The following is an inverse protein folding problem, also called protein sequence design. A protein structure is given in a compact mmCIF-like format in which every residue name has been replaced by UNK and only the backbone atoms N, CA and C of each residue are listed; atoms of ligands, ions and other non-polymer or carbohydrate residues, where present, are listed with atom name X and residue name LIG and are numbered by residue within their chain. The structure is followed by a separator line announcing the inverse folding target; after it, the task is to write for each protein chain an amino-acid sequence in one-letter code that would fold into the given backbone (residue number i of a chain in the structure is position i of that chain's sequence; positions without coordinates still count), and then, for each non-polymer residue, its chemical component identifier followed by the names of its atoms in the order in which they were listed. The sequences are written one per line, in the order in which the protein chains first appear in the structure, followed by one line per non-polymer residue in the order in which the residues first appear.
data_IF_561521828779
#
_entry.id   IF_561521828779
#
_cell.length_a   1.000
_cell.length_b   1.000
_cell.length_c   1.000
_cell.angle_alpha   90.00
_cell.angle_beta   90.00
_cell.angle_gamma   90.00
#
_symmetry.space_group_name_H-M   'P 1'
#
loop_
_entity.id
_entity.type
_entity.pdbx_description
1 polymer ?
#
# COMPACT_ATOMS: atom_id res chain seq x y z
N UNK A 1 -14.83 2.76 -30.13
CA UNK A 1 -13.73 2.55 -29.01
C UNK A 1 -12.31 2.44 -29.61
N UNK A 2 -11.15 3.27 -28.58
CA UNK A 2 -9.91 2.95 -29.09
C UNK A 2 -9.88 1.21 -28.66
N UNK A 3 -8.63 0.94 -29.42
CA UNK A 3 -8.55 -0.37 -29.29
C UNK A 3 -6.76 -0.36 -28.81
N UNK A 4 -6.20 -1.48 -27.68
CA UNK A 4 -4.98 -1.82 -27.41
C UNK A 4 -4.48 -1.77 -28.45
N UNK A 5 -2.56 -1.30 -27.78
CA UNK A 5 -1.59 -1.28 -29.65
C UNK A 5 -0.96 -2.73 -29.28
N UNK A 6 -0.72 -3.41 -28.34
CA UNK A 6 -0.34 -4.61 -28.18
C UNK A 6 -1.29 -5.32 -27.05
N UNK A 7 -1.40 -6.93 -27.19
CA UNK A 7 -2.22 -6.93 -25.70
C UNK A 7 -0.98 -7.93 -24.74
N UNK A 8 -0.02 -7.21 -24.58
CA UNK A 8 1.14 -6.85 -23.32
C UNK A 8 0.89 -5.99 -22.69
N UNK A 9 0.31 -4.63 -23.22
CA UNK A 9 0.11 -3.81 -23.00
C UNK A 9 -1.15 -3.66 -21.82
N UNK A 10 -2.01 -4.57 -22.50
CA UNK A 10 -3.16 -4.44 -21.66
C UNK A 10 -2.98 -5.56 -20.54
N UNK A 11 -2.40 -7.00 -20.69
CA UNK A 11 -1.69 -7.86 -19.47
C UNK A 11 -1.05 -7.24 -18.72
N UNK A 12 0.26 -6.00 -18.98
CA UNK A 12 0.68 -5.05 -17.93
C UNK A 12 -0.34 -4.23 -17.14
N UNK A 13 -1.29 -3.97 -17.67
CA UNK A 13 -2.01 -2.78 -17.51
C UNK A 13 -3.13 -3.44 -16.30
N UNK A 14 -3.30 -4.57 -16.83
CA UNK A 14 -3.91 -5.48 -15.49
C UNK A 14 -3.58 -5.92 -14.45
N UNK A 15 -1.97 -6.65 -14.66
CA UNK A 15 -1.00 -6.48 -13.12
C UNK A 15 -0.84 -5.59 -12.72
N UNK A 16 -0.61 -4.41 -13.39
CA UNK A 16 -0.41 -3.17 -12.22
C UNK A 16 -1.67 -2.30 -11.46
N UNK A 17 -3.04 -2.95 -12.25
CA UNK A 17 -3.94 -2.60 -11.66
C UNK A 17 -4.07 -3.68 -9.90
N UNK A 18 -3.52 -4.86 -10.61
CA UNK A 18 -4.15 -6.23 -9.14
C UNK A 18 -2.72 -5.82 -9.01
N UNK A 19 -1.40 -5.63 -8.62
CA UNK A 19 -0.68 -5.41 -7.52
C UNK A 19 -0.51 -3.65 -6.89
N UNK A 20 -1.05 -3.54 -5.78
CA UNK A 20 -1.16 -2.44 -4.99
C UNK A 20 -0.31 -2.33 -3.58
N UNK A 21 -0.79 -1.39 -2.88
CA UNK A 21 0.50 -1.61 -2.07
C UNK A 21 0.00 -2.14 -0.85
N UNK A 22 -1.32 -2.83 -0.81
CA UNK A 22 -1.66 -3.81 -0.20
C UNK A 22 -0.94 -5.18 0.05
N UNK A 23 -0.81 -5.40 -1.09
CA UNK A 23 0.17 -6.56 -1.76
C UNK A 23 1.12 -6.56 -0.74
N UNK A 24 1.86 -5.64 -0.75
CA UNK A 24 3.21 -5.17 0.21
C UNK A 24 3.13 -5.35 1.63
N UNK A 25 2.25 -4.90 2.59
CA UNK A 25 2.37 -4.69 3.92
C UNK A 25 0.71 -5.78 4.28
N UNK A 26 -0.39 -5.58 3.23
CA UNK A 26 -1.47 -6.24 4.34
C UNK A 26 -1.42 -7.77 4.03
N UNK A 27 -0.81 -7.93 2.97
CA UNK A 27 -0.56 -9.57 2.88
C UNK A 27 0.14 -10.46 3.95
N UNK A 28 1.61 -9.71 3.68
CA UNK A 28 2.29 -10.18 4.92
C UNK A 28 1.94 -10.23 6.51
N UNK A 29 1.51 -9.02 6.91
CA UNK A 29 0.74 -8.72 8.07
C UNK A 29 -0.73 -9.29 8.34
N UNK A 30 -1.49 -10.22 6.96
CA UNK A 30 -2.22 -11.30 7.87
C UNK A 30 -1.88 -12.52 7.89
N UNK A 31 -0.99 -12.78 6.66
CA UNK A 31 0.00 -14.05 6.57
C UNK A 31 -0.14 -14.33 7.64
N UNK A 32 1.07 -13.58 8.74
CA UNK A 32 1.60 -14.10 9.88
C UNK A 32 0.84 -13.69 10.94
N UNK A 33 -0.20 -13.06 11.12
CA UNK A 33 -0.97 -12.67 12.01
C UNK A 33 -2.22 -14.00 11.94
N UNK A 34 -2.70 -14.99 10.72
CA UNK A 34 -3.44 -15.84 10.46
C UNK A 34 -3.03 -17.20 10.16
N UNK A 35 -1.32 -17.70 10.71
CA UNK A 35 -0.85 -18.92 11.40
C UNK A 35 0.14 -18.84 10.53
N UNK A 36 0.75 -17.87 9.99
CA UNK A 36 1.96 -17.59 9.09
C UNK A 36 1.81 -18.72 7.94
N UNK A 37 2.62 -19.54 7.48
CA UNK A 37 2.43 -20.24 6.47
C UNK A 37 1.20 -21.11 5.74
N UNK A 38 0.71 -21.77 7.47
CA UNK A 38 -0.77 -22.25 6.95
C UNK A 38 -1.92 -21.47 6.45
N UNK A 39 -1.59 -19.96 6.31
CA UNK A 39 -2.87 -19.23 6.03
C UNK A 39 -2.31 -19.37 4.06
N UNK A 40 -1.59 -19.57 3.91
CA UNK A 40 -1.22 -19.42 2.34
C UNK A 40 -2.47 -21.08 2.03
N UNK A 41 -2.94 -22.44 2.86
CA UNK A 41 -3.54 -22.90 2.01
C UNK A 41 -5.04 -22.59 1.92
N UNK A 42 -5.30 -22.12 2.97
CA UNK A 42 -7.01 -21.00 2.90
C UNK A 42 -6.80 -20.32 1.55
N UNK A 43 -5.97 -19.44 1.76
CA UNK A 43 -5.69 -18.39 0.26
C UNK A 43 -5.74 -18.76 -0.72
N UNK A 44 -4.71 -20.06 -1.06
CA UNK A 44 -4.87 -20.18 -2.34
C UNK A 44 -5.67 -21.09 -2.66
N UNK A 45 -6.92 -21.77 -1.87
CA UNK A 45 -8.41 -22.33 -2.39
C UNK A 45 -8.97 -21.70 -2.43
N UNK A 46 -9.30 -20.39 -1.76
CA UNK A 46 -10.50 -19.08 -2.06
C UNK A 46 -9.84 -18.18 -3.42
N UNK A 47 -8.80 -18.13 -3.84
CA UNK A 47 -8.29 -17.73 -5.07
C UNK A 47 -8.91 -18.54 -6.17
N UNK A 48 -8.47 -19.79 -6.27
CA UNK A 48 -9.29 -20.61 -6.91
C UNK A 48 -10.82 -21.15 -7.12
N UNK A 49 -11.38 -20.97 -6.41
CA UNK A 49 -12.75 -21.00 -5.92
C UNK A 49 -13.63 -20.07 -6.28
N UNK A 50 -12.88 -18.61 -5.88
CA UNK A 50 -13.48 -17.54 -5.86
C UNK A 50 -13.08 -16.47 -6.49
N UNK A 51 -11.77 -15.99 -6.09
CA UNK A 51 -11.18 -15.33 -6.98
C UNK A 51 -10.99 -15.26 -8.09
N UNK A 52 -10.19 -16.58 -9.06
CA UNK A 52 -9.69 -16.19 -10.26
C UNK A 52 -10.98 -16.09 -11.28
N UNK A 53 -12.32 -17.25 -10.82
CA UNK A 53 -13.50 -16.84 -11.20
C UNK A 53 -14.31 -15.53 -11.75
N UNK A 54 -14.53 -14.74 -10.47
CA UNK A 54 -15.47 -13.97 -10.48
C UNK A 54 -13.92 -12.77 -11.19
N UNK A 55 -12.84 -12.78 -11.06
CA UNK A 55 -12.17 -11.24 -12.01
C UNK A 55 -11.82 -12.06 -13.43
N UNK A 56 -11.98 -13.47 -13.98
CA UNK A 56 -12.37 -13.90 -14.97
C UNK A 56 -13.75 -13.40 -15.85
N UNK A 57 -14.62 -13.61 -14.84
CA UNK A 57 -16.14 -13.10 -15.18
C UNK A 57 -16.33 -11.80 -15.77
N UNK A 58 -15.83 -11.08 -14.64
CA UNK A 58 -15.64 -9.76 -15.19
C UNK A 58 -14.84 -9.09 -16.33
N UNK A 59 -13.27 -9.99 -16.15
CA UNK A 59 -12.95 -9.35 -17.71
C UNK A 59 -13.64 -9.63 -18.91
N UNK A 60 -14.16 -10.96 -19.28
CA UNK A 60 -15.18 -11.48 -20.20
C UNK A 60 -16.65 -10.74 -20.75
N UNK A 61 -17.10 -10.19 -19.23
CA UNK A 61 -18.29 -9.22 -19.27
C UNK A 61 -17.68 -8.14 -20.13
N UNK A 62 -16.82 -7.35 -19.41
CA UNK A 62 -16.36 -6.16 -19.91
C UNK A 62 -15.78 -6.23 -21.49
N UNK A 63 -15.09 -7.08 -21.68
CA UNK A 63 -14.74 -7.64 -23.27
C UNK A 63 -15.92 -8.28 -24.56
N UNK A 64 -16.91 -8.95 -23.69
CA UNK A 64 -17.84 -8.96 -24.66
C UNK A 64 -18.84 -7.98 -24.74
N UNK A 65 -19.26 -7.14 -24.16
CA UNK A 65 -20.12 -5.94 -23.74
C UNK A 65 -19.48 -4.60 -24.53
N UNK A 66 -18.13 -4.44 -24.63
CA UNK A 66 -17.57 -3.39 -24.78
C UNK A 66 -18.17 -2.31 -23.76
N UNK A 67 -18.67 -2.19 -22.59
CA UNK A 67 -19.27 -1.34 -22.20
C UNK A 67 -18.56 -0.68 -21.37
N UNK A 68 -19.05 0.31 -20.01
CA UNK A 68 -18.23 0.94 -19.20
C UNK A 68 -18.91 0.29 -17.47
N UNK A 69 -18.46 0.35 -16.67
CA UNK A 69 -19.55 0.19 -15.09
C UNK A 69 -20.70 0.16 -15.65
N UNK A 70 -21.28 1.34 -15.71
CA UNK A 70 -22.75 1.93 -15.27
C UNK A 70 -23.34 1.40 -16.53
N UNK A 71 -22.86 1.21 -17.93
CA UNK A 71 -23.75 1.26 -19.17
C UNK A 71 -23.51 -0.35 -19.60
N UNK A 72 -22.54 -0.96 -18.80
CA UNK A 72 -22.73 -2.70 -18.67
C UNK A 72 -24.26 -2.98 -18.32
N UNK A 73 -24.70 -2.72 -17.36
CA UNK A 73 -25.93 -3.75 -17.06
C UNK A 73 -27.55 -3.08 -17.86
N UNK A 74 -26.68 -2.68 -19.13
CA UNK A 74 -28.36 -3.01 -20.30
C UNK A 74 -28.63 -4.55 -20.19
N UNK A 75 -27.92 -5.50 -19.91
CA UNK A 75 -28.29 -6.99 -19.56
C UNK A 75 -29.13 -7.26 -18.68
N UNK A 76 -29.13 -6.36 -17.34
CA UNK A 76 -30.29 -6.34 -16.51
C UNK A 76 -30.13 -5.08 -15.74
N UNK A 77 -31.60 -4.60 -16.33
CA UNK A 77 -31.93 -2.52 -15.94
C UNK A 77 -31.78 -2.55 -14.76
N UNK A 78 -32.18 -3.85 -13.96
CA UNK A 78 -32.93 -3.72 -12.15
C UNK A 78 -31.64 -3.50 -11.45
N UNK A 79 -30.31 -3.86 -12.45
CA UNK A 79 -29.30 -3.71 -11.65
C UNK A 79 -28.01 -2.46 -12.12
N UNK A 80 -28.50 -1.85 -12.68
CA UNK A 80 -28.31 -0.57 -12.93
C UNK A 80 -27.44 0.40 -11.83
N UNK A 81 -27.91 -0.27 -10.56
CA UNK A 81 -27.69 1.10 -9.54
C UNK A 81 -25.95 0.10 -9.06
N UNK A 82 -25.49 -1.06 -9.27
CA UNK A 82 -24.45 -1.27 -9.19
C UNK A 82 -23.51 -0.88 -9.80
N UNK A 83 -23.37 -0.45 -11.64
CA UNK A 83 -22.61 0.09 -11.98
C UNK A 83 -22.11 1.53 -10.86
N UNK A 84 -22.83 2.55 -10.69
CA UNK A 84 -23.21 4.06 -10.34
C UNK A 84 -22.76 3.41 -8.65
N UNK A 85 -22.92 2.41 -8.36
CA UNK A 85 -22.46 2.29 -6.89
C UNK A 85 -20.54 1.90 -6.85
N UNK A 86 -20.34 1.23 -8.22
CA UNK A 86 -18.62 1.02 -7.80
C UNK A 86 -17.87 2.31 -8.52
N UNK A 87 -18.97 3.32 -9.46
CA UNK A 87 -17.84 4.41 -9.67
C UNK A 87 -17.75 5.64 -8.24
N UNK A 88 -18.78 5.66 -7.27
CA UNK A 88 -18.89 6.07 -6.30
C UNK A 88 -17.89 5.42 -5.37
N UNK A 89 -18.10 4.62 -5.08
CA UNK A 89 -16.55 3.38 -4.40
C UNK A 89 -15.50 4.44 -4.93
N UNK A 90 -15.12 3.52 -6.46
CA UNK A 90 -14.03 4.18 -7.10
C UNK A 90 -13.57 5.94 -6.70
N UNK A 91 -14.26 7.12 -6.62
CA UNK A 91 -14.12 8.55 -6.14
C UNK A 91 -13.79 8.31 -4.97
N UNK A 92 -14.31 7.32 -3.31
CA UNK A 92 -13.54 7.35 -2.69
C UNK A 92 -12.52 6.83 -2.17
N UNK A 93 -12.24 5.49 -2.86
CA UNK A 93 -11.30 4.78 -2.85
C UNK A 93 -9.72 6.08 -3.65
N UNK A 94 -10.00 7.00 -4.80
CA UNK A 94 -9.50 7.65 -5.09
C UNK A 94 -8.76 9.03 -4.53
N UNK A 95 -9.69 9.42 -2.81
CA UNK A 95 -9.56 10.32 -2.65
C UNK A 95 -8.34 10.19 -1.49
N UNK A 96 -8.50 8.78 -0.52
CA UNK A 96 -7.29 8.26 0.58
C UNK A 96 -5.85 7.72 -0.35
N UNK A 97 -6.60 6.96 -1.48
CA UNK A 97 -5.02 6.44 -2.15
C UNK A 97 -4.14 7.54 -2.93
N UNK A 98 -4.90 8.44 -3.30
CA UNK A 98 -3.58 9.45 -3.61
C UNK A 98 -3.73 10.63 -2.49
N UNK A 99 -3.91 10.65 -1.66
CA UNK A 99 -3.00 10.79 -0.04
C UNK A 99 -2.17 10.11 0.67
N UNK A 100 -2.17 8.89 0.38
CA UNK A 100 -0.95 7.81 0.66
C UNK A 100 0.09 8.02 -0.35
N UNK A 101 -0.13 8.16 -1.79
CA UNK A 101 0.78 8.42 -2.80
C UNK A 101 1.46 9.79 -2.22
N UNK A 102 0.55 10.79 -1.92
CA UNK A 102 1.64 11.81 -1.53
C UNK A 102 2.07 12.14 -0.78
N UNK A 103 2.11 11.29 0.50
CA UNK A 103 2.88 11.21 1.68
C UNK A 103 4.00 10.44 1.40
N UNK A 104 4.06 9.34 0.62
CA UNK A 104 4.90 8.17 -0.07
C UNK A 104 6.16 9.65 -1.03
N UNK A 105 5.54 10.44 -1.94
CA UNK A 105 6.48 11.49 -2.46
C UNK A 105 6.89 12.54 -1.65
N UNK A 106 5.93 13.01 -0.26
CA UNK A 106 6.97 13.66 0.66
C UNK A 106 8.18 12.61 1.06
N UNK A 107 8.24 11.54 1.79
CA UNK A 107 9.06 10.51 1.87
C UNK A 107 10.55 10.73 0.92
N UNK A 108 9.95 10.58 -0.15
CA UNK A 108 10.93 10.57 -1.75
C UNK A 108 11.83 11.93 -2.12
N UNK A 109 11.03 13.28 -1.46
CA UNK A 109 11.61 13.91 -1.52
C UNK A 109 12.63 14.38 0.08
N UNK A 110 11.85 13.99 1.41
CA UNK A 110 12.90 13.97 2.27
C UNK A 110 14.06 13.08 2.58
N UNK A 111 13.70 12.01 1.75
CA UNK A 111 15.27 11.26 1.55
C UNK A 111 16.41 11.68 0.78
N UNK A 112 15.81 12.92 0.01
CA UNK A 112 17.40 13.22 -0.90
C UNK A 112 17.74 14.23 -0.30
N UNK A 113 18.78 13.79 1.33
CA UNK A 113 19.19 14.11 2.55
C UNK A 113 20.95 13.00 2.60
N UNK A 114 21.81 13.70 3.37
CA UNK A 114 23.09 13.07 3.50
C UNK A 114 22.76 12.25 5.05
N UNK A 115 21.69 12.42 5.66
CA UNK A 115 21.51 11.93 6.97
C UNK A 115 19.97 12.05 6.76
N UNK A 116 19.14 10.84 7.08
CA UNK A 116 17.60 10.89 7.21
C UNK A 116 17.37 11.42 8.35
N UNK A 117 15.84 12.30 8.00
CA UNK A 117 15.19 12.84 9.20
C UNK A 117 14.44 11.65 10.16
N UNK A 118 14.45 10.26 10.13
CA UNK A 118 13.52 9.72 10.80
C UNK A 118 14.98 8.55 11.41
N UNK A 119 15.74 9.45 11.32
CA UNK A 119 17.71 8.36 11.62
C UNK A 119 17.93 9.26 13.35
N UNK A 120 17.36 10.02 13.50
CA UNK A 120 17.96 10.30 14.97
C UNK A 120 17.23 11.62 15.37
N UNK A 121 16.85 11.26 17.07
CA UNK A 121 15.52 12.18 17.53
C UNK A 121 15.69 13.85 18.04
N UNK A 122 16.96 14.34 17.06
CA UNK A 122 17.33 15.71 17.33
C UNK A 122 16.54 16.38 16.05
N UNK A 123 15.63 16.60 16.25
CA UNK A 123 14.89 17.07 15.49
C UNK A 123 13.92 18.68 15.71
N UNK A 124 13.34 19.70 14.91
CA UNK A 124 12.21 20.14 15.72
C UNK A 124 11.00 19.17 16.12
N UNK A 125 11.22 18.76 15.49
CA UNK A 125 9.59 17.71 15.47
C UNK A 125 9.46 16.74 16.23
N UNK A 126 10.13 16.33 16.58
CA UNK A 126 10.39 15.47 18.27
C UNK A 126 10.03 15.74 19.33
N UNK A 127 9.21 15.11 19.80
CA UNK A 127 8.80 15.05 21.42
C UNK A 127 10.39 14.80 22.43
N UNK A 128 10.05 15.13 23.58
CA UNK A 128 11.45 15.21 24.74
C UNK A 128 11.17 13.53 25.32
N UNK A 129 10.69 12.56 24.74
CA UNK A 129 9.90 11.25 24.74
C UNK A 129 10.53 10.35 23.90
N UNK A 130 11.50 11.40 23.10
CA UNK A 130 11.82 10.43 21.33
C UNK A 130 12.89 9.67 22.02
N UNK A 131 13.16 8.10 21.68
CA UNK A 131 14.26 7.36 22.17
C UNK A 131 15.31 6.88 21.09
N UNK A 132 16.26 7.60 20.85
CA UNK A 132 16.99 6.93 19.66
C UNK A 132 17.71 5.34 20.10
N UNK A 133 17.40 4.28 18.97
CA UNK A 133 18.18 3.09 19.14
C UNK A 133 19.70 3.07 19.22
N UNK A 134 20.38 4.30 19.13
CA UNK A 134 21.78 3.99 18.89
C UNK A 134 22.29 4.63 19.77
N UNK A 135 21.80 5.66 20.67
CA UNK A 135 21.94 5.64 22.00
C UNK A 135 21.92 5.21 23.48
N UNK A 136 20.89 3.74 22.78
CA UNK A 136 20.88 2.54 24.26
C UNK A 136 22.07 1.47 24.48
N UNK A 137 22.45 1.84 25.13
CA UNK A 137 24.08 1.04 25.53
C UNK A 137 23.09 0.15 26.15
N UNK A 138 23.26 -1.33 26.13
CA UNK A 138 22.66 -2.70 26.87
C UNK A 138 23.01 -2.68 28.51
N UNK A 139 23.30 -1.58 29.03
CA UNK A 139 23.98 -1.59 30.63
C UNK A 139 22.04 -0.75 31.44
N UNK A 140 21.22 0.18 30.68
CA UNK A 140 19.87 0.25 30.88
C UNK A 140 18.91 -1.07 31.04
N UNK A 141 19.74 -1.90 31.18
CA UNK A 141 18.66 -3.48 31.18
C UNK A 141 18.63 -3.88 32.38
N UNK A 142 17.94 -2.75 33.59
CA UNK A 142 17.05 -3.38 34.22
C UNK A 142 15.82 -3.88 33.82
N UNK A 143 15.62 -5.02 34.82
CA UNK A 143 14.50 -6.16 35.05
C UNK A 143 13.30 -5.77 34.09
N UNK A 144 13.06 -5.76 32.78
CA UNK A 144 11.68 -5.94 32.64
C UNK A 144 11.33 -4.96 31.15
N UNK A 145 12.75 -3.57 30.72
CA UNK A 145 12.22 -2.98 30.01
C UNK A 145 12.54 -3.22 28.87
N UNK A 146 11.53 -4.27 28.25
CA UNK A 146 11.43 -4.77 26.26
C UNK A 146 11.27 -3.43 25.90
N UNK A 147 12.23 -3.79 24.50
CA UNK A 147 12.37 -2.92 24.02
C UNK A 147 10.62 -2.65 22.70
N UNK A 148 9.67 -3.03 23.12
CA UNK A 148 9.29 -3.25 22.54
C UNK A 148 7.68 -1.99 23.32
N UNK A 149 8.23 -1.71 24.63
CA UNK A 149 7.02 -0.81 25.18
C UNK A 149 7.38 0.21 25.02
N UNK A 150 8.27 0.91 24.37
CA UNK A 150 8.42 2.63 23.49
C UNK A 150 7.43 2.72 21.98
N UNK A 151 6.67 3.49 22.14
CA UNK A 151 5.88 3.42 20.93
C UNK A 151 6.34 5.28 20.33
N UNK A 152 7.98 5.33 21.03
CA UNK A 152 7.90 6.80 20.63
C UNK A 152 9.44 6.70 19.94
N UNK A 153 9.55 6.24 19.01
CA UNK A 153 10.91 6.15 17.48
C UNK A 153 10.79 6.90 16.98
N UNK A 154 12.40 7.21 16.58
CA UNK A 154 12.11 8.84 16.10
C UNK A 154 11.67 8.33 14.51
N UNK A 155 11.61 7.32 13.92
CA UNK A 155 10.80 6.97 12.49
C UNK A 155 9.13 7.59 12.83
N UNK A 156 8.31 6.95 13.94
CA UNK A 156 7.00 7.17 14.48
C UNK A 156 6.95 8.30 14.67
N UNK A 157 8.17 8.83 15.49
CA UNK A 157 7.48 10.61 15.46
C UNK A 157 8.06 11.83 14.62
N UNK A 158 8.54 11.21 13.37
CA UNK A 158 8.86 11.70 11.70
C UNK A 158 7.79 11.79 11.29
N UNK A 159 6.85 10.07 10.90
CA UNK A 159 5.95 9.90 10.90
C UNK A 159 4.29 10.69 11.25
N UNK A 160 4.09 10.63 12.87
CA UNK A 160 2.94 11.48 13.41
C UNK A 160 2.87 13.03 13.61
N UNK A 161 4.13 13.33 13.98
CA UNK A 161 4.66 14.79 14.28
C UNK A 161 4.55 15.33 12.86
N UNK A 162 5.76 14.83 12.66
CA UNK A 162 6.52 15.17 11.05
C UNK A 162 6.01 15.56 9.69
N UNK A 163 5.65 14.69 9.50
CA UNK A 163 4.69 14.21 8.52
C UNK A 163 3.10 14.61 8.57
N UNK A 164 2.45 14.02 9.32
CA UNK A 164 1.26 14.22 9.33
C UNK A 164 0.41 15.22 10.40
N UNK A 165 1.50 15.49 11.43
CA UNK A 165 1.20 16.51 12.42
C UNK A 165 -0.12 16.26 13.29
N UNK A 166 0.42 14.74 13.95
CA UNK A 166 -1.04 14.36 14.12
C UNK A 166 -1.60 15.30 15.50
N UNK A 167 -0.20 15.80 16.30
CA UNK A 167 -0.46 16.22 17.63
C UNK A 167 -0.93 17.63 17.81
N UNK A 168 -1.32 18.23 16.50
CA UNK A 168 -1.75 19.79 16.45
C UNK A 168 -3.47 19.58 16.46
N UNK A 169 -3.90 18.24 16.20
CA UNK A 169 -4.94 17.43 16.26
C UNK A 169 -5.91 17.01 17.20
N UNK A 170 -6.87 17.49 17.45
CA UNK A 170 -7.92 16.70 19.02
C UNK A 170 -8.76 15.44 18.50
N UNK A 171 -8.24 15.11 17.15
CA UNK A 171 -9.53 13.97 16.67
C UNK A 171 -10.27 14.73 15.36
N UNK A 172 -11.20 13.55 15.03
CA UNK A 172 -11.94 13.72 13.99
C UNK A 172 -13.06 15.00 13.85
N UNK A 173 -13.09 15.62 14.79
CA UNK A 173 -14.11 16.93 14.97
C UNK A 173 -13.23 18.39 15.21
N UNK A 174 -12.15 18.38 14.83
CA UNK A 174 -11.36 19.04 14.75
C UNK A 174 -9.37 18.56 14.16
N UNK A 175 -9.91 18.95 12.59
CA UNK A 175 -8.78 18.33 12.09
C UNK A 175 -7.76 19.83 11.84
N UNK A 176 -7.51 20.91 12.21
CA UNK A 176 -7.23 21.70 11.78
C UNK A 176 -6.47 22.10 10.39
N UNK A 177 -5.67 22.76 9.90
CA UNK A 177 -5.86 23.48 8.47
C UNK A 177 -4.69 22.50 7.54
N UNK A 178 -4.96 22.27 6.52
CA UNK A 178 -4.10 21.35 5.45
C UNK A 178 -2.61 22.03 5.64
N UNK A 179 -2.07 20.88 6.15
CA UNK A 179 -0.71 20.93 5.76
C UNK A 179 0.08 21.06 4.21
N UNK A 180 0.72 22.38 4.14
CA UNK A 180 0.60 22.83 2.62
C UNK A 180 1.80 21.83 2.26
N UNK A 181 2.43 21.46 2.13
CA UNK A 181 3.85 20.57 2.30
C UNK A 181 3.01 18.95 1.39
N UNK A 182 2.29 18.71 2.03
CA UNK A 182 1.10 17.70 1.66
C UNK A 182 0.12 18.25 0.53
N UNK A 183 -0.98 19.06 0.88
CA UNK A 183 -1.51 19.66 -0.41
C UNK A 183 -0.50 19.48 -1.79
N UNK A 184 0.85 20.17 -1.37
CA UNK A 184 1.94 20.18 -2.72
C UNK A 184 1.90 19.21 -3.42
N UNK A 185 2.23 18.18 -2.54
CA UNK A 185 2.58 16.43 -2.79
C UNK A 185 1.85 16.22 -3.48
N UNK A 186 0.01 16.38 -3.23
CA UNK A 186 -0.99 16.04 -3.22
C UNK A 186 -1.46 16.87 -5.26
N UNK A 187 -1.32 17.75 -5.14
CA UNK A 187 -1.03 18.60 -6.48
C UNK A 187 -0.12 17.63 -7.43
N UNK A 188 1.18 17.54 -7.04
CA UNK A 188 1.90 16.89 -7.60
C UNK A 188 1.54 15.65 -8.39
N UNK A 189 1.21 15.09 -7.31
CA UNK A 189 0.39 13.29 -7.58
C UNK A 189 -1.07 13.65 -8.86
N UNK A 190 -1.45 14.76 -8.83
CA UNK A 190 -2.63 14.79 -9.28
C UNK A 190 -2.76 15.09 -10.71
N UNK A 191 -1.08 16.23 -10.81
CA UNK A 191 -0.91 16.41 -12.27
C UNK A 191 0.16 15.26 -12.74
N UNK A 192 0.23 14.40 -11.81
CA UNK A 192 1.19 13.44 -13.02
C UNK A 192 0.08 12.46 -13.63
N UNK A 193 -0.73 11.78 -12.31
CA UNK A 193 -1.97 11.22 -13.20
C UNK A 193 -2.77 11.95 -14.19
N UNK A 194 -3.31 13.17 -14.41
CA UNK A 194 -3.54 13.51 -15.53
C UNK A 194 -3.01 13.72 -16.58
N UNK A 195 -2.10 13.58 -16.64
CA UNK A 195 -0.93 13.63 -17.49
C UNK A 195 -0.69 12.20 -18.49
N UNK A 196 -1.14 11.17 -17.50
CA UNK A 196 -0.64 9.89 -17.45
C UNK A 196 -2.36 9.44 -18.34
N UNK A 197 -3.42 9.91 -18.02
CA UNK A 197 -4.65 9.57 -18.34
C UNK A 197 -5.20 10.69 -19.56
N UNK A 198 -4.69 12.03 -19.87
CA UNK A 198 -5.00 12.83 -20.49
C UNK A 198 -5.61 12.05 -21.96
N UNK A 199 -5.00 11.00 -22.98
CA UNK A 199 -4.83 10.56 -23.93
C UNK A 199 -5.19 9.50 -23.81
N UNK A 200 -5.85 9.17 -22.57
CA UNK A 200 -6.40 7.73 -22.54
C UNK A 200 -5.33 6.61 -22.46
N UNK A 201 -6.12 5.31 -23.07
CA UNK A 201 -5.47 4.02 -23.03
C UNK A 201 -4.08 4.23 -23.95
N UNK A 202 -3.89 4.78 -24.71
CA UNK A 202 -2.56 5.19 -25.67
C UNK A 202 -1.73 5.47 -24.63
N UNK A 203 -1.62 6.67 -23.85
CA UNK A 203 -1.10 7.22 -22.71
C UNK A 203 -0.48 6.14 -21.47
N UNK A 204 -1.77 6.23 -21.57
CA UNK A 204 -1.83 4.95 -20.32
C UNK A 204 -0.87 3.71 -20.14
N UNK A 205 -1.45 3.14 -21.42
CA UNK A 205 -0.62 1.82 -21.43
C UNK A 205 1.01 1.65 -21.80
N UNK A 206 1.36 3.09 -21.98
CA UNK A 206 2.85 3.61 -22.07
C UNK A 206 3.48 3.51 -20.53
N UNK A 207 2.93 4.47 -20.15
CA UNK A 207 3.34 4.83 -18.39
C UNK A 207 3.30 3.60 -17.52
N UNK A 208 2.46 2.56 -18.11
CA UNK A 208 1.83 1.43 -17.28
C UNK A 208 3.47 0.67 -17.51
N UNK A 209 4.19 0.61 -18.38
CA UNK A 209 5.62 -0.05 -18.61
C UNK A 209 6.38 0.07 -17.51
N UNK A 210 6.85 1.73 -16.81
CA UNK A 210 7.21 1.55 -15.85
C UNK A 210 6.72 1.72 -14.97
N UNK A 211 5.82 1.89 -14.42
CA UNK A 211 4.74 1.73 -13.27
C UNK A 211 4.28 0.90 -12.74
N UNK A 212 4.08 -0.71 -13.48
CA UNK A 212 4.03 -1.68 -13.59
C UNK A 212 5.37 -2.63 -13.34
N UNK A 213 6.38 -2.17 -13.78
CA UNK A 213 7.94 -3.44 -14.01
C UNK A 213 8.30 -2.55 -12.62
N UNK A 214 8.78 -1.40 -12.45
CA UNK A 214 9.59 -1.19 -11.76
C UNK A 214 9.30 -1.70 -10.05
N UNK A 215 8.18 -1.55 -9.41
CA UNK A 215 7.59 -2.15 -7.98
C UNK A 215 8.49 -3.73 -8.24
N UNK A 216 8.72 -4.30 -9.22
CA UNK A 216 9.36 -5.76 -8.93
C UNK A 216 10.65 -6.09 -9.03
N UNK A 217 11.34 -4.87 -9.51
CA UNK A 217 13.08 -4.51 -9.61
C UNK A 217 13.23 -3.94 -8.30
N UNK A 218 12.70 -2.89 -7.46
CA UNK A 218 12.48 -2.77 -5.96
C UNK A 218 12.25 -3.57 -5.10
N UNK A 219 11.21 -4.48 -5.04
CA UNK A 219 11.69 -5.54 -4.56
C UNK A 219 12.50 -6.72 -4.54
N UNK A 220 12.99 -6.58 -5.84
CA UNK A 220 13.86 -7.96 -6.31
C UNK A 220 15.57 -7.64 -4.92
N UNK A 221 15.31 -6.04 -5.18
CA UNK A 221 16.66 -5.37 -4.87
C UNK A 221 16.38 -6.01 -3.29
N UNK A 222 15.59 -5.12 -2.84
CA UNK A 222 15.14 -5.05 -1.27
C UNK A 222 15.14 -6.61 -0.80
N UNK A 223 14.59 -7.50 -1.48
CA UNK A 223 15.05 -9.18 -1.23
C UNK A 223 16.51 -9.53 -1.07
N UNK A 224 17.10 -9.25 -2.05
CA UNK A 224 18.59 -9.36 -1.81
C UNK A 224 18.96 -8.80 -0.89
N UNK A 225 18.71 -7.54 -0.30
CA UNK A 225 19.43 -7.11 0.85
C UNK A 225 19.03 -7.17 1.81
N UNK A 226 17.77 -8.15 2.11
CA UNK A 226 16.80 -8.47 3.27
C UNK A 226 17.42 -9.59 3.51
N UNK A 227 17.84 -10.61 2.77
CA UNK A 227 18.01 -11.78 3.01
C UNK A 227 20.06 -11.80 3.16
N UNK A 228 20.65 -10.95 2.79
CA UNK A 228 22.02 -10.46 3.38
C UNK A 228 22.03 -10.23 4.44
N UNK A 229 21.20 -8.99 5.52
CA UNK A 229 21.15 -8.78 6.86
C UNK A 229 21.25 -9.97 7.76
N UNK A 230 22.03 -9.84 8.77
CA UNK A 230 22.41 -10.43 10.36
C UNK A 230 20.36 -10.71 11.03
N UNK A 231 20.15 -12.05 11.00
CA UNK A 231 19.05 -12.59 11.57
C UNK A 231 17.54 -12.52 10.32
N UNK A 232 17.83 -12.15 9.38
CA UNK A 232 16.61 -12.41 8.19
C UNK A 232 16.23 -13.92 8.07
N UNK A 233 17.28 -14.59 8.62
CA UNK A 233 16.57 -16.37 8.91
C UNK A 233 15.62 -16.19 10.14
N UNK A 234 15.30 -15.54 10.88
CA UNK A 234 14.35 -15.21 12.43
C UNK A 234 13.19 -14.70 11.69
N UNK A 235 12.86 -14.22 11.19
CA UNK A 235 11.87 -12.92 10.34
C UNK A 235 11.30 -14.05 8.81
N UNK A 236 12.28 -14.70 8.72
CA UNK A 236 11.71 -15.26 7.68
C UNK A 236 10.99 -16.87 8.11
N UNK A 237 11.63 -17.45 9.25
CA UNK A 237 11.30 -18.70 10.31
C UNK A 237 9.95 -18.15 11.13
N UNK A 238 9.51 -17.26 11.62
CA UNK A 238 8.23 -16.34 12.28
C UNK A 238 7.60 -16.25 11.16
N UNK A 239 7.67 -15.71 10.04
CA UNK A 239 6.62 -15.32 9.17
C UNK A 239 6.16 -16.81 8.51
N UNK A 240 6.90 -18.10 8.24
CA UNK A 240 6.43 -19.08 7.46
C UNK A 240 6.23 -20.20 8.55
N UNK A 241 6.67 -19.75 9.81
CA UNK A 241 6.20 -20.53 11.04
C UNK A 241 4.39 -21.46 10.46
N UNK A 242 4.53 -22.85 10.77
CA UNK A 242 2.91 -23.41 10.34
C UNK A 242 2.09 -23.42 11.71
N UNK A 243 1.29 -22.73 11.78
CA UNK A 243 0.01 -22.90 13.18
C UNK A 243 -1.12 -23.25 12.48
N UNK A 244 -1.03 -24.57 12.40
CA UNK A 244 -2.51 -25.82 11.65
C UNK A 244 -3.45 -25.47 12.85
N UNK A 245 -3.44 -24.63 13.92
CA UNK A 245 -4.40 -24.15 15.17
C UNK A 245 -5.18 -23.26 14.85
N UNK A 246 -4.53 -22.54 14.03
CA UNK A 246 -5.79 -21.10 13.76
C UNK A 246 -6.28 -21.46 13.02
N UNK A 247 -5.88 -21.97 12.02
CA UNK A 247 -6.92 -22.89 10.59
C UNK A 247 -8.43 -23.12 11.26
N UNK A 248 -8.44 -23.28 12.43
CA UNK A 248 -10.06 -23.90 12.98
C UNK A 248 -10.58 -22.81 13.30
N UNK A 249 -9.96 -21.41 13.49
CA UNK A 249 -10.56 -20.20 14.05
C UNK A 249 -11.49 -19.85 12.11
N UNK A 250 -12.87 -20.03 12.58
CA UNK A 250 -13.61 -19.10 11.36
C UNK A 250 -13.08 -17.94 10.54
N UNK A 251 -12.32 -17.13 11.09
CA UNK A 251 -11.65 -15.91 10.76
C UNK A 251 -10.41 -15.74 10.20
N UNK A 252 -9.56 -17.22 9.73
CA UNK A 252 -8.63 -17.37 9.22
C UNK A 252 -9.41 -18.00 8.22
#
# INVERSE_FOLDING_TARGET
RETWGKKIDFLLSVIGFAVDLANVWRFPYLCYKNGGGAFLIPYIIFLIIAGMPLFYMELALGQYNREGAATVWKICPLFKGVGYAVILIALYVGFYYNAIIAWSLYYLFSSFTFELPWTNCDNSWNSPNCTDPKLFNASVLGNGTKYSKYKLTPAAEFYERGVLHLHESRGIHDLGLPRWQLSLCLLVVVIILFFSLWKGVKTSGKVVWITATLPYVVLFVLLIHGITLPGAYNGINAYLHIDFRRLKEATV
#
